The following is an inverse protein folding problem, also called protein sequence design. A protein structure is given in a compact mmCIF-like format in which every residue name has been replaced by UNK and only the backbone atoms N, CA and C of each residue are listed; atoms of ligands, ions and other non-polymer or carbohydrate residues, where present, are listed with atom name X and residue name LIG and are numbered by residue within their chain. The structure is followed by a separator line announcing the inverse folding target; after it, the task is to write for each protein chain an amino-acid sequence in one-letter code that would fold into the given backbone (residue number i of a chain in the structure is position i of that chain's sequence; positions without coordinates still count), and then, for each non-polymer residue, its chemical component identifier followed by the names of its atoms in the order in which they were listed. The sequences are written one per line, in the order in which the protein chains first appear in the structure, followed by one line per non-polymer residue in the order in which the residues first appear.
data_IF_861053337145
#
_entry.id   IF_861053337145
#
_cell.length_a   1.000
_cell.length_b   1.000
_cell.length_c   1.000
_cell.angle_alpha   90.00
_cell.angle_beta   90.00
_cell.angle_gamma   90.00
#
_symmetry.space_group_name_H-M   'P 1'
#
loop_
_entity.id
_entity.type
_entity.pdbx_description
1 polymer ?
#
# COMPACT_ATOMS: atom_id res chain seq x y z
N UNK A 1 14.10 1.31 -0.34
CA UNK A 1 13.24 1.77 -1.63
C UNK A 1 14.24 2.25 -2.37
N UNK A 2 14.02 1.85 -3.82
CA UNK A 2 15.12 2.36 -4.93
C UNK A 2 13.87 3.61 -5.14
N UNK A 3 13.97 4.81 -4.58
CA UNK A 3 13.31 5.81 -4.87
C UNK A 3 13.83 6.75 -6.52
N UNK A 4 14.89 6.57 -6.62
CA UNK A 4 15.30 7.32 -7.39
C UNK A 4 14.77 6.55 -8.60
N UNK A 5 14.67 5.41 -8.91
CA UNK A 5 14.14 4.21 -10.24
C UNK A 5 12.57 4.65 -10.40
N UNK A 6 12.01 5.04 -9.20
CA UNK A 6 10.87 5.15 -9.17
C UNK A 6 10.21 6.56 -10.12
N UNK A 7 11.11 7.69 -9.53
CA UNK A 7 11.29 8.72 -10.17
C UNK A 7 11.38 8.76 -11.56
N UNK A 8 12.47 8.18 -11.88
CA UNK A 8 12.76 7.83 -13.25
C UNK A 8 11.87 7.18 -13.91
N UNK A 9 10.63 6.87 -13.55
CA UNK A 9 9.36 6.25 -14.12
C UNK A 9 8.70 7.15 -14.61
N UNK A 10 8.72 8.46 -13.88
CA UNK A 10 7.72 9.19 -14.30
C UNK A 10 7.88 10.12 -15.12
N UNK A 11 6.94 10.96 -16.06
CA UNK A 11 6.57 11.69 -17.31
C UNK A 11 6.40 12.62 -16.39
N UNK A 12 7.00 13.90 -17.43
CA UNK A 12 7.21 15.35 -17.26
C UNK A 12 5.80 15.45 -16.80
N UNK A 13 5.69 16.56 -15.44
CA UNK A 13 4.48 17.17 -14.68
C UNK A 13 3.92 15.61 -13.60
N UNK A 14 4.68 14.45 -14.01
CA UNK A 14 4.12 13.58 -13.61
C UNK A 14 4.03 13.62 -11.75
N UNK A 15 3.24 12.41 -10.86
CA UNK A 15 3.16 12.34 -9.49
C UNK A 15 3.62 11.09 -8.79
N UNK A 16 4.34 11.11 -7.42
CA UNK A 16 4.32 10.03 -6.85
C UNK A 16 3.95 10.23 -6.03
N UNK A 17 3.52 8.97 -5.60
CA UNK A 17 2.55 9.30 -4.08
C UNK A 17 2.53 8.30 -2.71
N UNK A 18 3.64 8.42 -2.34
CA UNK A 18 3.83 7.23 -0.41
C UNK A 18 2.92 7.16 0.03
N UNK A 19 2.45 5.42 0.13
CA UNK A 19 1.16 5.89 0.88
C UNK A 19 1.81 4.53 1.60
N UNK A 20 2.88 4.02 1.80
CA UNK A 20 3.45 2.85 2.89
C UNK A 20 4.82 4.37 3.75
N UNK A 21 4.51 3.72 5.65
CA UNK A 21 5.20 4.44 6.11
C UNK A 21 6.74 3.81 6.29
N UNK A 22 7.78 4.60 5.81
CA UNK A 22 9.20 4.05 6.25
C UNK A 22 9.45 3.98 7.58
N UNK A 23 9.82 3.11 8.15
CA UNK A 23 10.98 2.57 9.12
C UNK A 23 11.31 4.43 9.95
N UNK A 24 12.43 4.60 8.71
CA UNK A 24 12.68 6.28 9.88
C UNK A 24 11.69 7.24 9.77
N UNK A 25 10.69 7.40 8.77
CA UNK A 25 9.42 8.27 8.83
C UNK A 25 9.89 9.38 7.88
N UNK A 26 11.06 8.70 6.59
CA UNK A 26 11.97 9.78 5.83
C UNK A 26 11.64 9.17 4.61
N UNK A 27 11.59 10.03 3.44
CA UNK A 27 11.71 9.88 2.32
C UNK A 27 12.46 10.97 1.42
N UNK A 28 13.95 10.45 0.92
CA UNK A 28 14.70 11.44 0.17
C UNK A 28 15.08 11.46 -1.25
N UNK A 29 14.50 12.27 -1.68
CA UNK A 29 13.58 12.88 -3.31
C UNK A 29 14.95 13.76 -3.21
N UNK A 30 15.99 13.44 -4.24
CA UNK A 30 16.74 14.60 -5.09
C UNK A 30 16.46 15.24 -5.84
N UNK A 31 16.41 17.09 -5.96
CA UNK A 31 16.05 18.18 -6.13
C UNK A 31 16.16 17.70 -8.07
N UNK A 32 17.49 17.46 -8.10
CA UNK A 32 17.47 17.44 -9.82
C UNK A 32 16.87 16.66 -10.32
N UNK A 33 16.49 15.49 -9.47
CA UNK A 33 15.64 14.17 -10.09
C UNK A 33 14.37 14.80 -10.16
N UNK A 34 13.91 16.06 -9.79
CA UNK A 34 12.22 16.70 -9.93
C UNK A 34 12.37 17.93 -11.01
N UNK A 35 13.03 17.85 -11.35
CA UNK A 35 13.32 19.52 -12.26
C UNK A 35 12.21 19.39 -13.30
N UNK A 36 11.79 17.99 -13.57
CA UNK A 36 11.07 17.99 -14.62
C UNK A 36 9.33 18.57 -14.08
N UNK A 37 8.75 19.66 -13.33
CA UNK A 37 8.07 19.61 -12.59
C UNK A 37 6.88 17.91 -12.15
N UNK A 38 8.15 17.73 -11.29
CA UNK A 38 7.76 16.18 -10.80
C UNK A 38 6.87 16.71 -9.52
N UNK A 39 5.81 15.73 -8.96
CA UNK A 39 5.92 16.18 -7.73
C UNK A 39 5.14 14.91 -6.49
N UNK A 40 6.52 14.90 -5.40
CA UNK A 40 6.86 14.04 -4.58
C UNK A 40 5.67 14.34 -3.28
N UNK A 41 4.92 13.57 -2.95
CA UNK A 41 4.50 13.98 -1.98
C UNK A 41 3.49 12.10 -0.88
N UNK A 42 3.01 12.65 -0.04
CA UNK A 42 2.17 11.06 0.64
C UNK A 42 0.91 11.32 0.97
N UNK A 43 0.04 10.04 1.47
CA UNK A 43 -1.39 9.86 1.06
C UNK A 43 -1.36 9.02 2.53
N UNK A 44 -2.67 9.32 3.06
CA UNK A 44 -2.65 8.16 4.01
C UNK A 44 -4.49 7.42 3.88
N UNK A 45 -4.85 6.87 4.84
CA UNK A 45 -6.59 6.40 4.68
C UNK A 45 -7.29 7.64 4.51
N UNK A 46 -8.81 7.04 3.95
CA UNK A 46 -9.20 7.84 3.65
C UNK A 46 -10.42 7.85 4.79
N UNK A 47 -11.29 8.90 4.34
CA UNK A 47 -12.73 8.95 5.53
C UNK A 47 -13.70 7.38 5.25
N UNK A 48 -14.43 7.37 6.37
CA UNK A 48 -15.34 6.48 6.02
C UNK A 48 -16.15 6.69 4.76
N UNK A 49 -16.86 8.21 3.88
CA UNK A 49 -17.27 7.97 3.21
C UNK A 49 -16.55 7.74 2.33
N UNK A 50 -15.38 7.99 2.48
CA UNK A 50 -14.38 6.81 0.43
C UNK A 50 -14.16 5.98 0.53
N UNK A 51 -14.36 5.60 1.83
CA UNK A 51 -13.72 3.88 2.15
C UNK A 51 -15.39 2.90 1.63
N UNK A 52 -16.53 3.74 1.38
CA UNK A 52 -17.76 3.34 1.07
C UNK A 52 -17.70 3.71 -0.48
N UNK A 53 -17.28 4.51 -0.73
CA UNK A 53 -17.40 4.76 -2.09
C UNK A 53 -16.66 4.03 -3.01
N UNK A 54 -15.31 3.68 -1.90
CA UNK A 54 -14.38 2.28 -2.46
C UNK A 54 -15.33 1.41 -2.60
N UNK A 55 -15.37 0.64 -1.87
CA UNK A 55 -16.12 -0.72 -1.39
C UNK A 55 -17.11 -0.52 -2.49
N UNK A 56 -18.10 0.36 -3.09
CA UNK A 56 -19.59 0.26 -3.59
C UNK A 56 -18.20 0.16 -5.13
N UNK A 57 -17.32 0.75 -5.67
CA UNK A 57 -16.61 0.26 -6.80
C UNK A 57 -15.82 -0.94 -7.41
N UNK A 58 -15.42 -1.27 -5.57
CA UNK A 58 -15.09 -3.04 -5.59
C UNK A 58 -15.66 -3.96 -5.90
N UNK A 59 -17.30 -3.78 -5.20
CA UNK A 59 -18.61 -4.67 -5.69
C UNK A 59 -18.73 -4.41 -6.88
N UNK A 60 -18.65 -3.63 -7.83
CA UNK A 60 -19.51 -2.95 -9.12
C UNK A 60 -18.52 -4.07 -10.21
N UNK A 61 -17.32 -3.21 -10.39
CA UNK A 61 -16.26 -4.06 -10.75
C UNK A 61 -15.51 -5.25 -10.44
N UNK A 62 -16.27 -6.07 -9.33
CA UNK A 62 -15.66 -7.36 -9.11
C UNK A 62 -13.99 -7.24 -8.56
N UNK A 63 -13.51 -6.21 -8.36
CA UNK A 63 -11.90 -6.00 -8.23
C UNK A 63 -11.81 -6.91 -6.71
N UNK A 64 -10.55 -7.86 -6.60
CA UNK A 64 -10.41 -8.63 -5.50
C UNK A 64 -9.00 -8.42 -4.93
N UNK A 65 -8.85 -8.28 -3.91
CA UNK A 65 -7.50 -8.20 -3.33
C UNK A 65 -6.81 -9.69 -3.35
N UNK A 66 -5.53 -9.51 -3.36
CA UNK A 66 -4.90 -11.02 -3.04
C UNK A 66 -4.62 -11.26 -1.78
N UNK A 67 -5.25 -12.08 -0.96
CA UNK A 67 -5.37 -12.92 0.44
C UNK A 67 -4.68 -14.42 0.65
N UNK A 68 -4.44 -14.61 1.49
CA UNK A 68 -4.31 -15.69 2.73
C UNK A 68 -5.59 -16.23 3.85
N UNK A 69 -6.49 -16.60 3.78
CA UNK A 69 -7.29 -17.12 4.56
C UNK A 69 -6.63 -17.81 5.27
N UNK A 70 -6.39 -17.48 6.95
CA UNK A 70 -5.75 -18.27 7.95
C UNK A 70 -7.05 -18.40 9.55
N UNK A 71 -7.43 -19.34 9.69
CA UNK A 71 -8.77 -19.18 11.12
C UNK A 71 -7.84 -18.19 12.16
N UNK A 72 -8.66 -17.79 12.85
CA UNK A 72 -8.63 -17.29 13.88
C UNK A 72 -7.96 -17.40 14.73
N UNK A 73 -8.24 -18.79 15.10
CA UNK A 73 -7.18 -19.48 15.99
C UNK A 73 -5.57 -19.45 15.92
N UNK A 74 -5.26 -19.44 14.58
CA UNK A 74 -3.81 -19.36 14.56
C UNK A 74 -3.24 -17.85 14.02
N UNK A 75 -4.06 -16.61 14.76
CA UNK A 75 -3.43 -15.87 14.36
C UNK A 75 -2.22 -15.52 15.04
N UNK A 76 -1.66 -15.96 16.01
CA UNK A 76 -0.18 -15.80 16.37
C UNK A 76 0.92 -16.38 15.34
N UNK A 77 0.51 -17.24 14.49
CA UNK A 77 1.25 -17.84 13.49
C UNK A 77 1.21 -17.15 12.32
N UNK A 78 0.08 -16.11 12.07
CA UNK A 78 0.28 -15.37 11.06
C UNK A 78 0.99 -13.88 11.41
N UNK A 79 0.71 -13.64 12.85
CA UNK A 79 1.65 -12.08 13.00
C UNK A 79 2.85 -12.59 12.55
N UNK A 80 3.25 -14.05 12.97
CA UNK A 80 4.71 -14.31 13.16
C UNK A 80 5.87 -14.55 11.60
N UNK A 81 4.60 -15.10 10.53
CA UNK A 81 4.80 -15.38 9.27
C UNK A 81 4.86 -13.99 8.82
N UNK A 82 3.56 -13.20 8.83
CA UNK A 82 3.82 -11.86 8.36
C UNK A 82 5.21 -11.14 8.56
N UNK A 83 5.67 -10.63 10.14
CA UNK A 83 7.20 -10.11 10.02
C UNK A 83 7.96 -11.05 9.22
N UNK A 84 7.94 -12.40 8.83
CA UNK A 84 9.28 -13.12 8.24
C UNK A 84 8.66 -12.60 6.47
N UNK A 85 7.68 -11.88 6.40
CA UNK A 85 7.04 -11.75 4.40
C UNK A 85 6.88 -12.74 3.83
N UNK A 86 6.36 -13.81 4.58
CA UNK A 86 5.11 -14.74 3.96
C UNK A 86 4.39 -14.36 3.35
N UNK A 87 3.21 -13.65 3.55
CA UNK A 87 2.15 -13.11 3.41
C UNK A 87 1.92 -12.65 1.85
N UNK A 88 1.40 -13.46 0.74
CA UNK A 88 1.00 -13.14 -0.29
C UNK A 88 -0.32 -12.63 -0.73
N UNK A 89 -1.00 -11.44 -0.36
CA UNK A 89 0.04 -10.54 0.08
C UNK A 89 -0.36 -9.91 1.67
N UNK A 90 -1.73 -10.66 1.60
CA UNK A 90 -1.90 -10.18 3.40
C UNK A 90 -2.70 -11.35 3.87
N UNK A 91 -2.51 -11.24 4.95
CA UNK A 91 -3.44 -12.39 6.03
C UNK A 91 -4.88 -11.94 6.39
N UNK A 92 -5.42 -12.34 6.09
CA UNK A 92 -7.51 -12.53 6.09
C UNK A 92 -7.58 -13.37 7.71
N UNK A 93 -7.72 -13.15 9.29
CA UNK A 93 -8.31 -13.54 10.19
C UNK A 93 -9.99 -14.06 9.78
N UNK A 94 -9.88 -15.42 9.78
CA UNK A 94 -11.49 -16.09 9.81
C UNK A 94 -12.07 -16.21 11.04
N UNK A 95 -13.11 -15.49 11.33
CA UNK A 95 -13.82 -16.37 12.56
C UNK A 95 -14.73 -17.35 12.35
N UNK A 96 -14.50 -18.72 12.58
CA UNK A 96 -14.93 -19.83 12.90
C UNK A 96 -15.91 -19.79 13.94
N UNK A 97 -17.50 -19.82 13.37
CA UNK A 97 -18.49 -20.32 14.23
C UNK A 97 -18.54 -21.32 14.53
#
# INVERSE_FOLDING_TARGET
MPLNDYIGLLRTDGSLVQVGLPDDGVLNAPIPRLMRRLTVGASLIGSPGEIREMLELVAEKNVKPWIEEIPMKDANRGLVDMEAGKARYRYVLVNEQ
#
